data_IF_353237796151
#
_entry.id   IF_353237796151
#
_cell.length_a   1.000
_cell.length_b   1.000
_cell.length_c   1.000
_cell.angle_alpha   90.00
_cell.angle_beta   90.00
_cell.angle_gamma   90.00
#
_symmetry.space_group_name_H-M   'P 1'
#
loop_
_entity.id
_entity.type
_entity.pdbx_description
1 polymer ?
#
# COMPACT_ATOMS: atom_id res chain seq x y z
N UNK A 1 -25.81 -3.95 3.27
CA UNK A 1 -24.70 -4.53 3.71
C UNK A 1 -24.65 -5.49 2.42
N UNK A 2 -23.31 -5.80 1.92
CA UNK A 2 -23.52 -7.10 1.34
C UNK A 2 -22.52 -8.44 2.00
N UNK A 3 -22.88 -9.84 1.98
CA UNK A 3 -22.45 -10.64 2.09
C UNK A 3 -21.79 -11.47 1.58
N UNK A 4 -20.46 -11.69 1.81
CA UNK A 4 -19.98 -12.61 0.63
C UNK A 4 -19.29 -13.82 1.30
N UNK A 5 -19.54 -15.34 1.07
CA UNK A 5 -18.74 -16.26 2.08
C UNK A 5 -17.87 -16.79 1.13
N UNK A 6 -16.76 -17.19 1.34
CA UNK A 6 -15.41 -18.02 0.75
C UNK A 6 -14.23 -18.70 1.48
N UNK A 7 -13.40 -19.02 1.29
CA UNK A 7 -12.27 -19.61 1.16
C UNK A 7 -11.27 -19.07 1.46
N UNK A 8 -10.63 -18.43 2.40
CA UNK A 8 -9.56 -17.71 2.35
C UNK A 8 -8.34 -18.58 1.74
N UNK A 9 -7.98 -18.12 0.74
CA UNK A 9 -6.41 -18.61 0.36
C UNK A 9 -5.06 -18.71 0.23
N UNK A 10 -5.35 -17.10 1.12
CA UNK A 10 -3.65 -16.31 1.47
C UNK A 10 -4.26 -15.17 2.01
N UNK A 11 -3.28 -15.02 3.05
CA UNK A 11 -2.84 -13.75 4.17
C UNK A 11 -1.45 -12.85 3.38
N UNK A 12 -1.90 -11.83 2.41
CA UNK A 12 -0.11 -11.51 1.97
C UNK A 12 0.25 -10.22 3.32
N UNK A 13 -0.71 -9.97 4.17
CA UNK A 13 0.01 -8.92 5.25
C UNK A 13 -1.35 -9.14 6.26
N UNK A 14 -1.35 -8.32 7.33
CA UNK A 14 -1.86 -8.35 9.00
C UNK A 14 -3.01 -8.14 8.48
N UNK A 15 -3.47 -7.30 7.25
CA UNK A 15 -5.02 -7.00 6.97
C UNK A 15 -5.86 -6.86 6.12
N UNK A 16 -5.11 -7.97 5.41
CA UNK A 16 -5.57 -8.19 3.83
C UNK A 16 -5.63 -9.93 3.59
N UNK A 17 -6.93 -10.64 3.32
CA UNK A 17 -6.90 -11.78 2.53
C UNK A 17 -7.21 -11.37 1.20
N UNK A 18 -6.85 -12.87 0.76
CA UNK A 18 -7.60 -13.63 -0.58
C UNK A 18 -8.38 -14.54 -0.39
N UNK A 19 -9.81 -13.94 -0.59
CA UNK A 19 -11.19 -15.28 -0.58
C UNK A 19 -11.40 -15.42 -2.07
N UNK A 20 -11.66 -16.94 -2.20
CA UNK A 20 -12.11 -17.62 -3.05
C UNK A 20 -13.30 -17.80 -2.73
N UNK A 21 -14.30 -16.94 -3.84
CA UNK A 21 -15.68 -16.90 -3.94
C UNK A 21 -16.18 -17.84 -4.84
N UNK A 22 -16.77 -19.28 -4.60
CA UNK A 22 -17.50 -19.83 -5.24
C UNK A 22 -18.81 -19.19 -6.16
N UNK A 23 -19.20 -19.35 -7.78
CA UNK A 23 -20.26 -18.83 -7.99
C UNK A 23 -21.94 -19.22 -7.74
N UNK A 24 -22.64 -17.57 -7.68
CA UNK A 24 -23.92 -18.10 -6.78
C UNK A 24 -23.29 -18.01 -5.50
N UNK A 25 -22.68 -18.03 -4.97
CA UNK A 25 -22.56 -17.28 -3.51
C UNK A 25 -22.57 -15.74 -3.04
N UNK A 26 -22.70 -15.42 -4.02
CA UNK A 26 -23.05 -13.53 -3.69
C UNK A 26 -24.56 -13.78 -3.91
N UNK A 27 -25.01 -13.63 -2.40
CA UNK A 27 -26.47 -13.57 -2.40
C UNK A 27 -27.39 -11.77 -2.45
N UNK A 28 -27.62 -11.75 -3.98
CA UNK A 28 -28.96 -10.79 -3.93
C UNK A 28 -29.83 -11.64 -4.70
N UNK A 29 -31.03 -11.40 -3.86
CA UNK A 29 -31.94 -12.12 -4.37
C UNK A 29 -32.45 -12.21 -5.75
N UNK A 30 -32.25 -12.91 -6.39
CA UNK A 30 -32.96 -13.45 -7.60
C UNK A 30 -32.55 -14.36 -8.13
N UNK A 31 -33.93 -15.57 -7.98
CA UNK A 31 -34.00 -17.00 -8.77
C UNK A 31 -34.33 -16.53 -9.93
N UNK A 32 -33.64 -17.10 -11.05
CA UNK A 32 -33.54 -17.12 -12.57
C UNK A 32 -33.31 -18.61 -12.65
N UNK A 33 -34.82 -18.82 -13.52
CA UNK A 33 -35.40 -20.00 -14.32
C UNK A 33 -34.16 -20.71 -14.98
N UNK A 34 -33.55 -21.92 -14.77
CA UNK A 34 -33.01 -23.06 -15.18
C UNK A 34 -33.29 -23.81 -16.63
N UNK A 35 -32.49 -22.46 -17.42
CA UNK A 35 -32.12 -23.16 -18.88
C UNK A 35 -31.73 -22.77 -19.90
N UNK A 36 -30.55 -23.13 -19.76
CA UNK A 36 -29.28 -23.37 -20.81
C UNK A 36 -27.75 -24.21 -19.84
N UNK A 37 -27.75 -25.22 -20.03
CA UNK A 37 -26.15 -25.54 -19.85
C UNK A 37 -25.44 -24.12 -20.68
N UNK A 38 -24.74 -23.64 -20.09
CA UNK A 38 -23.77 -22.59 -20.31
C UNK A 38 -22.85 -22.54 -19.22
N UNK A 39 -21.74 -23.12 -18.99
CA UNK A 39 -20.30 -22.94 -18.44
C UNK A 39 -20.74 -22.66 -16.99
N UNK A 40 -20.66 -22.99 -15.99
CA UNK A 40 -20.59 -22.71 -14.46
C UNK A 40 -19.47 -21.30 -14.30
N UNK A 41 -19.75 -20.50 -14.17
CA UNK A 41 -18.76 -19.38 -13.99
C UNK A 41 -17.46 -19.89 -13.37
N UNK A 42 -16.24 -19.45 -13.33
CA UNK A 42 -14.89 -20.11 -12.26
C UNK A 42 -15.18 -19.40 -10.93
N UNK A 43 -14.67 -19.91 -10.04
CA UNK A 43 -14.60 -19.45 -9.10
C UNK A 43 -13.59 -17.76 -9.25
N UNK A 44 -13.87 -17.06 -7.82
CA UNK A 44 -13.27 -15.50 -8.24
C UNK A 44 -12.70 -15.42 -7.30
N UNK A 45 -11.39 -15.08 -7.23
CA UNK A 45 -10.48 -14.50 -6.29
C UNK A 45 -10.17 -13.14 -5.88
N UNK A 46 -10.91 -12.61 -5.08
CA UNK A 46 -11.13 -10.98 -4.46
C UNK A 46 -10.18 -10.75 -3.60
N UNK A 47 -9.75 -9.51 -3.27
CA UNK A 47 -8.78 -9.40 -1.99
C UNK A 47 -9.40 -8.49 -1.00
N UNK A 48 -9.92 -8.86 0.45
CA UNK A 48 -10.75 -8.05 1.54
C UNK A 48 -9.50 -7.69 2.20
N UNK A 49 -9.92 -6.07 2.43
CA UNK A 49 -9.27 -5.44 3.32
C UNK A 49 -9.78 -5.40 4.77
N UNK A 50 -9.28 -5.52 6.15
CA UNK A 50 -10.58 -5.94 7.27
C UNK A 50 -10.72 -4.07 7.60
N UNK A 51 -11.62 -4.23 7.33
CA UNK A 51 -12.50 -2.50 7.75
C UNK A 51 -12.15 -2.32 8.92
N UNK A 52 -11.85 -1.19 9.39
CA UNK A 52 -11.76 -0.26 10.71
C UNK A 52 -9.83 -0.29 11.25
N UNK A 53 -9.45 -1.43 10.93
CA UNK A 53 -8.34 -1.44 11.28
C UNK A 53 -7.00 -1.29 10.15
N UNK A 54 -6.19 -1.51 10.88
CA UNK A 54 -4.54 -1.37 10.72
C UNK A 54 -3.52 -1.94 11.49
N UNK A 55 -2.64 -3.00 10.46
CA UNK A 55 -1.79 -3.74 11.12
C UNK A 55 -0.08 -3.55 11.16
N UNK A 56 0.69 -3.14 11.59
CA UNK A 56 1.81 -2.90 11.59
C UNK A 56 2.29 -3.80 10.07
N UNK A 57 3.01 -2.59 9.12
CA UNK A 57 3.53 -3.53 8.12
C UNK A 57 4.82 -4.41 8.31
N UNK A 58 5.29 -5.79 7.40
CA UNK A 58 5.80 -6.89 7.83
C UNK A 58 7.12 -6.21 7.94
N UNK A 59 7.67 -4.87 7.98
CA UNK A 59 9.22 -4.06 8.11
C UNK A 59 8.76 -3.62 9.43
N UNK A 60 7.94 -3.29 9.75
CA UNK A 60 7.62 -2.95 11.35
C UNK A 60 7.98 -4.19 12.27
N UNK A 61 8.25 -3.07 13.62
CA UNK A 61 8.06 -4.12 15.07
C UNK A 61 6.69 -4.71 15.25
N UNK A 62 6.63 -6.30 15.65
CA UNK A 62 5.04 -6.86 15.19
C UNK A 62 4.77 -7.41 13.91
N UNK A 63 4.51 -6.44 12.86
CA UNK A 63 4.15 -7.03 11.82
C UNK A 63 4.18 -8.36 11.60
N UNK A 64 5.13 -9.42 11.53
CA UNK A 64 5.05 -10.77 11.46
C UNK A 64 4.09 -11.66 12.21
N UNK A 65 4.29 -11.23 13.20
CA UNK A 65 3.54 -11.32 14.73
C UNK A 65 1.73 -11.22 14.79
N UNK A 66 1.41 -10.38 13.72
CA UNK A 66 0.20 -10.01 12.99
C UNK A 66 -0.37 -10.72 12.10
N UNK A 67 0.74 -10.53 10.87
CA UNK A 67 0.17 -11.15 9.84
C UNK A 67 -0.11 -13.15 10.00
N UNK A 68 1.33 -13.61 10.64
CA UNK A 68 1.00 -15.01 11.70
C UNK A 68 -0.54 -15.30 12.13
N UNK A 69 -0.71 -14.38 13.48
CA UNK A 69 -2.14 -14.91 13.78
C UNK A 69 -3.53 -14.58 13.11
N UNK A 70 -3.61 -13.29 11.94
CA UNK A 70 -4.56 -13.61 11.10
C UNK A 70 -4.74 -14.78 10.23
N UNK A 71 -3.62 -15.29 9.46
CA UNK A 71 -3.23 -16.54 9.42
C UNK A 71 -3.73 -17.65 9.65
N UNK A 72 -3.33 -18.19 11.02
CA UNK A 72 -3.44 -19.04 11.85
C UNK A 72 -5.23 -18.99 11.93
N UNK A 73 -5.57 -17.75 12.37
CA UNK A 73 -7.68 -17.50 12.47
C UNK A 73 -7.85 -18.39 11.00
N UNK A 74 -7.30 -17.98 10.04
CA UNK A 74 -8.63 -17.84 8.58
C UNK A 74 -8.26 -18.51 7.59
N UNK A 75 -6.70 -19.15 7.29
CA UNK A 75 -6.34 -19.36 6.22
C UNK A 75 -6.88 -20.68 5.95
N UNK A 76 -7.17 -21.16 4.87
CA UNK A 76 -8.06 -22.19 4.47
C UNK A 76 -9.24 -22.61 5.83
N UNK A 77 -9.84 -21.87 5.91
CA UNK A 77 -11.46 -21.81 6.58
C UNK A 77 -12.32 -21.00 5.62
N UNK A 78 -13.68 -21.20 5.81
CA UNK A 78 -14.46 -20.56 5.20
C UNK A 78 -15.00 -19.70 5.82
N UNK A 79 -14.87 -18.72 5.29
CA UNK A 79 -15.37 -17.55 6.22
C UNK A 79 -16.94 -16.33 5.90
N UNK A 80 -17.24 -15.54 6.76
CA UNK A 80 -18.71 -14.70 5.84
C UNK A 80 -17.58 -13.48 5.84
N UNK A 81 -17.70 -12.65 4.85
CA UNK A 81 -17.35 -11.22 4.89
C UNK A 81 -18.54 -10.05 4.89
N UNK A 82 -18.68 -9.36 5.89
CA UNK A 82 -19.95 -8.23 5.95
C UNK A 82 -18.98 -7.15 4.95
N UNK A 83 -19.52 -6.39 3.99
CA UNK A 83 -18.81 -5.66 3.52
C UNK A 83 -19.68 -4.25 3.11
N UNK A 84 -19.29 -3.23 3.46
CA UNK A 84 -19.95 -1.82 2.96
C UNK A 84 -19.17 -0.99 1.79
N UNK A 85 -18.68 -1.68 0.84
CA UNK A 85 -17.89 -1.55 -0.49
C UNK A 85 -16.49 -1.70 -0.73
N UNK A 86 -15.96 -1.03 -1.61
CA UNK A 86 -14.61 -1.23 -2.72
C UNK A 86 -13.53 0.14 -1.87
N UNK A 87 -12.41 0.00 -1.41
CA UNK A 87 -11.72 1.23 -1.56
C UNK A 87 -10.82 1.36 -2.84
N UNK A 88 -10.18 2.75 -3.21
CA UNK A 88 -9.81 3.18 -4.08
C UNK A 88 -8.67 3.09 -4.85
N UNK A 89 -8.65 1.39 -4.39
CA UNK A 89 -7.55 0.28 -4.98
C UNK A 89 -8.48 -0.94 -5.30
N UNK A 90 -9.54 -0.89 -5.79
CA UNK A 90 -10.02 -2.24 -5.97
C UNK A 90 -10.15 -3.21 -4.59
N UNK A 91 -10.00 -3.40 -3.38
CA UNK A 91 -10.00 -3.89 -2.09
C UNK A 91 -11.30 -3.78 -1.64
N UNK A 92 -12.17 -4.94 -1.90
CA UNK A 92 -13.25 -5.18 -0.75
C UNK A 92 -13.02 -4.95 0.56
N UNK A 93 -13.98 -4.04 1.28
CA UNK A 93 -14.11 -3.53 2.72
C UNK A 93 -14.71 -4.10 3.66
N UNK A 94 -14.61 -4.95 4.55
CA UNK A 94 -15.37 -5.65 5.34
C UNK A 94 -14.76 -6.22 6.44
N UNK A 95 -15.78 -7.04 7.57
CA UNK A 95 -15.94 -7.50 8.56
C UNK A 95 -15.64 -9.11 8.26
N UNK A 96 -14.78 -9.81 8.63
CA UNK A 96 -14.64 -10.88 9.05
C UNK A 96 -14.77 -11.83 10.05
N UNK A 97 -16.35 -12.90 9.54
CA UNK A 97 -17.10 -13.70 10.45
C UNK A 97 -16.32 -14.89 10.21
N UNK A 98 -16.11 -15.51 11.40
CA UNK A 98 -15.52 -17.31 11.36
C UNK A 98 -16.14 -17.92 12.54
N UNK A 99 -17.24 -18.98 12.04
CA UNK A 99 -18.03 -19.44 13.13
C UNK A 99 -18.86 -18.51 14.28
N UNK A 100 -19.27 -17.09 13.62
CA UNK A 100 -19.98 -16.11 14.75
C UNK A 100 -18.60 -15.32 15.23
N UNK A 101 -17.33 -15.75 15.41
CA UNK A 101 -16.18 -14.84 15.79
C UNK A 101 -16.10 -13.89 14.92
N UNK A 102 -15.91 -12.04 15.14
CA UNK A 102 -15.49 -11.39 14.87
C UNK A 102 -14.18 -11.31 14.53
N UNK A 103 -13.47 -11.64 13.64
CA UNK A 103 -11.63 -11.44 13.15
C UNK A 103 -11.16 -10.21 13.50
N UNK A 104 -11.73 -8.97 13.01
CA UNK A 104 -11.24 -7.65 13.06
C UNK A 104 -11.12 -7.62 14.85
N UNK A 105 -12.41 -7.56 15.27
CA UNK A 105 -12.26 -7.28 16.83
C UNK A 105 -11.08 -8.23 17.58
N UNK A 106 -10.88 -9.89 17.33
CA UNK A 106 -10.01 -10.31 18.29
C UNK A 106 -8.86 -9.71 17.57
N UNK A 107 -8.68 -9.55 16.06
CA UNK A 107 -7.41 -8.94 15.89
C UNK A 107 -6.74 -7.54 16.69
N UNK A 108 -7.73 -6.75 16.91
CA UNK A 108 -7.34 -5.54 17.84
C UNK A 108 -7.25 -6.22 19.33
N UNK A 109 -8.17 -6.52 19.92
CA UNK A 109 -8.33 -7.07 21.01
C UNK A 109 -6.85 -8.20 21.32
N UNK A 110 -6.22 -8.83 20.90
CA UNK A 110 -4.99 -9.52 20.94
C UNK A 110 -3.91 -8.57 20.76
N UNK A 111 -3.87 -7.34 20.07
CA UNK A 111 -2.64 -6.52 19.95
C UNK A 111 -2.09 -6.77 18.91
N UNK A 112 -2.50 -7.35 18.14
CA UNK A 112 -2.31 -7.20 16.30
C UNK A 112 -2.51 -6.00 15.48
N UNK A 113 -3.34 -4.83 16.07
CA UNK A 113 -3.85 -4.17 15.04
C UNK A 113 -4.07 -3.26 15.96
N UNK A 114 -4.31 -1.65 14.84
CA UNK A 114 -4.45 -0.27 15.71
C UNK A 114 -5.47 -0.17 14.62
N UNK A 115 -6.57 0.73 15.85
CA UNK A 115 -8.02 1.37 15.20
C UNK A 115 -7.83 2.36 14.38
N UNK A 116 -8.29 2.24 13.13
CA UNK A 116 -8.04 3.58 12.16
C UNK A 116 -9.70 4.31 12.31
N UNK A 117 -8.87 4.96 13.64
CA UNK A 117 -10.00 6.35 14.16
C UNK A 117 -10.33 6.96 13.00
N UNK A 118 -9.88 7.20 11.73
CA UNK A 118 -9.93 8.15 10.21
C UNK A 118 -11.31 7.04 9.59
N UNK A 119 -11.63 6.56 9.76
CA UNK A 119 -12.15 5.94 9.02
C UNK A 119 -13.09 4.35 9.60
N UNK A 120 -13.19 4.64 11.00
CA UNK A 120 -13.87 3.91 11.87
C UNK A 120 -14.48 4.73 13.22
N UNK A 121 -15.82 4.42 13.58
CA UNK A 121 -15.98 5.35 14.96
C UNK A 121 -16.51 3.82 15.76
N UNK A 122 -16.73 2.54 15.45
CA UNK A 122 -17.21 1.91 16.32
C UNK A 122 -16.38 1.73 17.54
N UNK A 123 -16.99 1.65 18.61
CA UNK A 123 -17.11 1.52 20.03
C UNK A 123 -16.57 -0.15 19.96
N UNK A 124 -17.15 -0.83 20.08
CA UNK A 124 -16.38 -2.74 19.66
C UNK A 124 -14.95 -2.73 19.69
N UNK A 125 -14.35 -1.58 18.57
CA UNK A 125 -13.15 -1.75 17.80
C UNK A 125 -12.30 -1.09 18.99
N UNK A 126 -12.54 0.41 19.19
CA UNK A 126 -12.17 1.38 20.09
C UNK A 126 -11.85 0.78 21.71
N UNK A 127 -13.33 -0.01 22.03
CA UNK A 127 -12.88 -0.70 23.26
C UNK A 127 -11.76 -1.72 23.65
N UNK A 128 -12.03 -2.59 22.47
CA UNK A 128 -10.52 -3.31 22.22
C UNK A 128 -9.51 -2.87 22.55
N UNK A 129 -9.33 -2.16 21.70
CA UNK A 129 -7.98 -1.21 21.41
C UNK A 129 -7.48 -0.56 22.91
N UNK A 130 -8.15 -0.23 23.61
CA UNK A 130 -8.09 0.15 25.07
C UNK A 130 -7.80 -1.11 26.31
N UNK A 131 -8.70 -2.07 25.85
CA UNK A 131 -8.48 -3.09 26.73
C UNK A 131 -6.99 -3.84 26.40
N UNK A 132 -6.64 -3.75 25.20
CA UNK A 132 -5.48 -4.38 24.75
C UNK A 132 -3.83 -3.52 25.34
N UNK A 133 -4.35 -2.07 25.27
CA UNK A 133 -3.15 -1.01 25.77
C UNK A 133 -2.96 -1.63 26.96
N UNK A 134 -4.17 -1.45 28.01
CA UNK A 134 -4.18 -1.51 29.23
C UNK A 134 -3.57 -3.30 29.62
N UNK A 135 -4.06 -4.59 29.36
CA UNK A 135 -3.59 -5.35 29.01
C UNK A 135 -1.44 -5.38 28.46
N UNK A 136 -1.21 -4.80 28.09
CA UNK A 136 -0.03 -4.71 27.17
C UNK A 136 0.06 -5.83 26.10
N UNK A 137 -1.24 -6.41 25.63
CA UNK A 137 -1.14 -7.52 25.18
C UNK A 137 -0.84 -7.28 23.19
N UNK A 138 0.07 -8.06 22.92
CA UNK A 138 0.46 -8.34 21.76
C UNK A 138 1.45 -6.94 21.39
N UNK A 139 1.48 -6.30 20.10
CA UNK A 139 2.33 -5.26 19.86
C UNK A 139 2.57 -4.24 21.10
N UNK A 140 1.25 -3.98 22.14
CA UNK A 140 1.51 -3.60 23.24
C UNK A 140 2.32 -3.45 24.20
N UNK A 141 2.78 -4.45 24.24
CA UNK A 141 3.84 -5.32 24.98
C UNK A 141 5.18 -4.42 24.93
N UNK A 142 5.18 -4.10 23.74
CA UNK A 142 6.78 -3.31 23.14
C UNK A 142 7.41 -1.98 23.55
N UNK A 143 8.45 -1.53 23.68
CA UNK A 143 8.67 -0.62 23.85
C UNK A 143 7.64 0.66 23.25
N UNK A 144 7.76 1.99 24.22
CA UNK A 144 6.57 2.67 23.37
C UNK A 144 7.06 3.87 22.36
N UNK A 145 8.66 3.30 21.80
CA UNK A 145 9.02 4.44 21.00
C UNK A 145 8.95 3.13 19.64
N UNK A 146 8.52 2.24 20.07
CA UNK A 146 8.55 1.02 18.70
C UNK A 146 7.04 0.94 18.30
N UNK A 147 6.32 1.10 19.28
CA UNK A 147 4.84 1.15 19.37
C UNK A 147 4.02 2.23 18.12
N UNK A 148 4.34 2.32 17.09
CA UNK A 148 4.05 3.41 15.55
C UNK A 148 3.13 2.70 15.01
N UNK A 149 1.96 3.34 14.67
CA UNK A 149 1.18 2.79 13.88
C UNK A 149 1.47 3.12 12.56
N UNK A 150 0.96 1.70 11.90
CA UNK A 150 1.38 2.30 10.26
C UNK A 150 1.22 2.83 9.50
N UNK A 151 0.18 4.20 10.05
CA UNK A 151 0.13 5.29 8.71
C UNK A 151 1.49 6.16 9.27
N UNK A 152 2.06 5.89 10.50
CA UNK A 152 3.14 7.55 10.78
C UNK A 152 4.23 6.57 10.40
N UNK A 153 4.51 5.23 10.21
CA UNK A 153 5.80 4.35 9.65
C UNK A 153 6.03 4.44 8.16
N UNK A 154 4.59 4.69 7.88
CA UNK A 154 4.54 4.83 5.79
C UNK A 154 4.98 6.33 5.84
N UNK A 155 4.45 7.25 6.75
CA UNK A 155 4.91 8.64 6.48
C UNK A 155 6.50 8.91 6.65
N UNK A 156 6.69 8.42 8.10
CA UNK A 156 8.56 8.80 8.09
C UNK A 156 9.44 8.10 6.95
N UNK A 157 9.17 6.57 6.20
CA UNK A 157 9.54 6.07 5.20
C UNK A 157 9.97 6.68 4.08
N UNK A 158 8.66 7.61 3.81
CA UNK A 158 8.23 8.52 2.61
C UNK A 158 9.45 9.41 2.12
N UNK A 159 9.28 10.06 4.15
CA UNK A 159 10.39 11.52 4.27
C UNK A 159 12.10 10.44 3.97
N UNK A 160 12.49 10.02 4.51
CA UNK A 160 12.98 9.32 4.65
C UNK A 160 13.25 9.33 3.35
N UNK A 161 12.85 8.49 2.79
CA UNK A 161 13.35 8.40 0.99
C UNK A 161 13.67 8.98 0.33
N UNK A 162 12.43 10.29 0.27
CA UNK A 162 12.76 11.84 -0.06
C UNK A 162 14.66 12.81 0.07
N UNK A 163 14.39 12.34 1.56
CA UNK A 163 15.75 12.93 2.09
C UNK A 163 16.94 12.04 1.49
N UNK A 164 17.00 10.69 1.75
CA UNK A 164 17.86 9.75 0.65
C UNK A 164 18.14 10.31 -0.78
N UNK A 165 17.08 10.33 -1.00
CA UNK A 165 16.98 10.62 -2.54
C UNK A 165 18.11 12.07 -3.06
N UNK A 166 17.48 12.89 -2.13
CA UNK A 166 17.83 15.07 -2.00
C UNK A 166 19.21 14.44 -1.89
N UNK A 167 19.80 13.53 -0.95
CA UNK A 167 21.00 13.53 -0.55
C UNK A 167 21.96 12.89 -1.89
N UNK A 168 21.61 11.78 -2.42
CA UNK A 168 21.64 11.13 -3.67
C UNK A 168 21.71 11.57 -5.05
N UNK A 169 21.19 13.12 -5.59
CA UNK A 169 21.30 13.13 -6.46
C UNK A 169 22.59 13.81 -6.61
N UNK A 170 23.08 13.89 -7.80
CA UNK A 170 24.18 14.14 -8.56
C UNK A 170 24.31 15.92 -7.75
N UNK A 171 25.15 15.93 -6.68
CA UNK A 171 25.50 17.10 -6.40
C UNK A 171 26.28 18.31 -7.92
N UNK A 172 26.51 19.59 -7.52
CA UNK A 172 26.98 19.95 -8.75
C UNK A 172 28.32 19.67 -8.70
N UNK A 173 28.28 18.89 -9.77
CA UNK A 173 29.55 18.65 -10.45
C UNK A 173 30.40 20.03 -10.48
N UNK A 174 31.48 19.92 -10.47
CA UNK A 174 32.52 20.98 -10.94
C UNK A 174 32.48 21.25 -12.13
N UNK A 175 31.76 21.24 -12.44
CA UNK A 175 31.59 22.01 -13.96
C UNK A 175 32.78 22.40 -14.44
N UNK A 176 34.34 22.13 -15.21
CA UNK A 176 35.26 22.74 -15.98
C UNK A 176 34.99 22.94 -17.16
N UNK A 177 35.24 24.11 -17.55
CA UNK A 177 35.35 24.64 -18.88
C UNK A 177 36.39 23.91 -19.39
N UNK A 178 36.09 23.21 -20.41
CA UNK A 178 36.67 22.88 -21.50
C UNK A 178 36.88 20.97 -21.98
N UNK A 179 36.72 20.81 -20.91
CA UNK A 179 36.50 18.99 -20.72
C UNK A 179 35.61 18.37 -21.85
N UNK A 180 34.89 18.92 -22.27
CA UNK A 180 33.49 18.56 -22.74
C UNK A 180 33.06 19.67 -23.93
N UNK A 181 32.81 19.24 -25.05
CA UNK A 181 32.63 20.28 -26.79
C UNK A 181 31.41 20.07 -27.39
N UNK A 182 31.26 18.83 -27.29
CA UNK A 182 29.94 18.11 -28.35
C UNK A 182 28.78 17.98 -27.70
N UNK A 183 27.24 17.84 -27.58
CA UNK A 183 26.48 17.88 -27.09
C UNK A 183 26.53 16.29 -26.78
N UNK A 184 27.24 15.33 -27.38
CA UNK A 184 27.31 13.70 -27.47
C UNK A 184 27.49 13.53 -26.15
N UNK A 185 29.04 14.42 -25.27
CA UNK A 185 29.69 13.88 -24.34
C UNK A 185 28.94 14.83 -22.96
N UNK A 186 27.36 15.36 -23.58
CA UNK A 186 27.06 15.56 -21.83
C UNK A 186 25.76 14.67 -21.83
N UNK A 187 25.20 14.72 -20.42
CA UNK A 187 24.48 13.72 -20.41
C UNK A 187 23.01 14.12 -19.53
N UNK A 188 22.82 15.95 -19.04
CA UNK A 188 21.94 16.28 -18.81
C UNK A 188 21.66 17.62 -18.88
N UNK A 189 20.65 18.18 -19.49
CA UNK A 189 20.51 19.69 -20.26
C UNK A 189 21.22 20.68 -18.92
N UNK A 190 21.26 20.59 -17.66
CA UNK A 190 21.98 21.17 -16.73
C UNK A 190 23.59 21.33 -17.12
N UNK A 191 24.21 20.36 -17.30
CA UNK A 191 25.57 20.53 -18.12
C UNK A 191 25.87 21.08 -19.73
N UNK A 192 24.60 20.72 -20.64
CA UNK A 192 24.75 21.61 -21.49
C UNK A 192 24.45 22.86 -21.69
N UNK A 193 23.64 23.53 -20.94
CA UNK A 193 23.01 24.94 -20.23
C UNK A 193 24.06 25.67 -19.78
N UNK A 194 24.85 24.74 -18.92
CA UNK A 194 26.30 25.47 -18.13
C UNK A 194 27.46 26.19 -18.75
N UNK A 195 27.76 24.92 -19.96
CA UNK A 195 28.46 25.16 -20.80
C UNK A 195 28.43 26.30 -22.03
N UNK A 196 27.13 26.12 -22.24
CA UNK A 196 26.84 27.53 -23.16
C UNK A 196 27.00 28.70 -22.76
N UNK A 197 26.35 28.58 -21.42
CA UNK A 197 26.54 30.49 -20.73
C UNK A 197 27.89 30.67 -20.09
N UNK A 198 28.38 29.65 -19.11
CA UNK A 198 30.12 29.94 -18.50
C UNK A 198 30.68 29.67 -19.35
N UNK A 199 31.18 28.58 -20.40
CA UNK A 199 31.82 28.43 -20.70
C UNK A 199 31.87 29.03 -22.05
N UNK A 200 30.89 29.79 -23.06
CA UNK A 200 31.05 30.56 -23.60
C UNK A 200 30.66 29.23 -25.16
N UNK A 201 30.19 28.42 -25.14
CA UNK A 201 30.13 27.24 -26.14
C UNK A 201 28.82 27.14 -27.13
N UNK A 202 28.95 28.27 -27.67
CA UNK A 202 27.77 28.86 -29.30
C UNK A 202 27.46 28.40 -29.86
N UNK A 203 28.68 26.72 -30.45
CA UNK A 203 27.94 25.72 -31.06
C UNK A 203 27.63 24.64 -30.41
N UNK A 204 27.08 24.62 -29.43
CA UNK A 204 25.91 23.71 -28.83
C UNK A 204 24.40 24.18 -28.95
N UNK A 205 24.22 25.32 -29.36
CA UNK A 205 23.01 25.83 -29.41
C UNK A 205 23.42 26.44 -31.24
N UNK A 206 22.90 25.20 -31.87
CA UNK A 206 23.06 25.27 -33.34
C UNK A 206 21.96 26.28 -34.30
N UNK A 207 20.76 26.34 -33.82
CA UNK A 207 19.41 27.69 -34.42
C UNK A 207 19.62 28.44 -33.71
N UNK A 208 20.74 28.77 -32.33
CA UNK A 208 20.60 29.82 -31.90
C UNK A 208 19.83 30.81 -30.99
N UNK A 209 18.69 30.01 -30.18
CA UNK A 209 17.44 29.73 -29.53
C UNK A 209 17.78 30.28 -27.98
N UNK A 210 19.03 30.46 -27.89
CA UNK A 210 19.60 30.04 -26.40
C UNK A 210 19.44 28.92 -25.60
N UNK A 211 19.21 27.51 -26.47
CA UNK A 211 18.54 26.08 -26.07
C UNK A 211 19.86 25.63 -26.47
N UNK A 212 20.83 24.72 -25.45
CA UNK A 212 21.79 23.73 -26.48
C UNK A 212 21.59 23.02 -25.99
N UNK A 213 22.05 21.89 -27.20
CA UNK A 213 21.67 20.18 -27.43
C UNK A 213 20.07 20.28 -27.44
N UNK A 214 19.52 20.46 -28.89
CA UNK A 214 18.08 20.17 -28.37
C UNK A 214 17.89 18.53 -27.89
N UNK A 215 18.53 17.47 -28.06
CA UNK A 215 18.33 16.28 -28.52
C UNK A 215 18.31 16.21 -26.78
N UNK A 216 18.37 16.86 -26.00
CA UNK A 216 18.69 16.48 -24.63
C UNK A 216 17.77 17.87 -24.11
N UNK A 217 17.92 19.00 -24.45
CA UNK A 217 17.07 19.89 -23.66
C UNK A 217 15.75 20.04 -23.90
N UNK A 218 15.17 19.82 -24.97
CA UNK A 218 13.83 19.47 -25.93
C UNK A 218 12.35 18.42 -24.59
N UNK A 219 13.28 17.87 -23.83
CA UNK A 219 12.30 16.43 -23.40
C UNK A 219 12.35 16.81 -21.68
N UNK A 220 13.01 18.31 -21.07
CA UNK A 220 12.83 18.71 -19.55
C UNK A 220 11.88 19.81 -19.37
N UNK A 221 10.62 19.87 -20.24
CA UNK A 221 9.57 20.34 -19.57
C UNK A 221 8.78 19.89 -18.66
#
# INVERSE_FOLDING_TARGET
>A
MRCLDGIVVGVPDGDTLKLLVEPGEAHGSEVRPVSRLRQSPAPAQIRVRLEGIDTPERAQPWGNRARQSLADKVLRRRVRVGSEGEDRYGRLLGRIYLGGRDINREMVREGHAWVYRRYTSDPGLIGDEGAARAERAGLWSLPEGDQVPPWDWRRQRRRSGSAQIAASAPGPETRTCGEKRYCREMVTCAEARFHLSECGLSRLDGDGDGVPCEAICSQAR
#
